data_IF_676178144085
#
_entry.id   IF_676178144085
#
_cell.length_a   1.000
_cell.length_b   1.000
_cell.length_c   1.000
_cell.angle_alpha   90.00
_cell.angle_beta   90.00
_cell.angle_gamma   90.00
#
_symmetry.space_group_name_H-M   'P 1'
#
loop_
_entity.id
_entity.type
_entity.pdbx_description
1 polymer ?
#
# COMPACT_ATOMS: atom_id res chain seq x y z
N UNK A 1 54.47 37.59 19.76
CA UNK A 1 55.38 37.10 20.60
C UNK A 1 54.58 37.49 21.99
N UNK A 2 54.16 36.68 22.42
CA UNK A 2 53.72 35.13 22.61
C UNK A 2 54.43 35.07 23.77
N UNK A 3 53.54 34.52 24.88
CA UNK A 3 53.77 33.92 25.52
C UNK A 3 52.52 32.86 25.95
N UNK A 4 51.96 31.54 25.69
CA UNK A 4 51.15 31.25 25.61
C UNK A 4 50.77 29.87 26.96
N UNK A 5 50.29 29.79 27.41
CA UNK A 5 49.00 28.66 28.35
C UNK A 5 48.20 28.88 28.63
N UNK A 6 46.88 28.15 28.12
CA UNK A 6 47.16 26.62 28.44
C UNK A 6 46.24 25.93 29.25
N UNK A 7 44.85 26.75 29.32
CA UNK A 7 44.08 26.39 30.14
C UNK A 7 43.35 24.87 29.45
N UNK A 8 43.11 24.15 29.37
CA UNK A 8 42.42 23.08 28.68
C UNK A 8 40.85 22.58 29.66
N UNK A 9 39.95 23.56 28.98
CA UNK A 9 38.93 23.30 29.16
C UNK A 9 38.03 22.06 28.93
N UNK A 10 38.84 21.01 29.81
CA UNK A 10 37.16 19.80 29.46
C UNK A 10 35.67 20.05 29.89
N UNK A 11 35.28 20.08 28.64
CA UNK A 11 33.68 19.78 28.83
C UNK A 11 33.54 18.51 29.57
N UNK A 12 33.07 18.54 30.94
CA UNK A 12 33.04 17.59 31.91
C UNK A 12 31.85 17.31 31.70
N UNK A 13 31.36 15.84 31.58
CA UNK A 13 30.11 14.99 31.50
C UNK A 13 28.71 16.08 32.36
N UNK A 14 28.06 16.29 31.43
CA UNK A 14 26.95 16.90 32.26
C UNK A 14 26.32 15.39 33.14
N UNK A 15 26.63 15.57 34.40
CA UNK A 15 25.80 14.75 35.26
C UNK A 15 24.50 14.67 36.13
N UNK A 16 23.34 14.34 35.44
CA UNK A 16 22.47 14.26 35.65
C UNK A 16 22.40 13.88 37.45
N UNK A 17 21.88 14.94 38.12
CA UNK A 17 21.57 14.55 39.27
C UNK A 17 20.67 13.90 39.61
N UNK A 18 21.00 12.65 40.50
CA UNK A 18 20.17 11.68 41.09
C UNK A 18 19.72 12.18 42.40
N UNK A 19 18.56 13.22 42.34
CA UNK A 19 17.49 14.17 43.31
C UNK A 19 17.53 12.66 44.21
N UNK A 20 17.40 12.96 45.64
CA UNK A 20 16.78 11.88 46.67
C UNK A 20 15.22 12.74 46.55
N UNK A 21 14.48 11.52 46.66
CA UNK A 21 13.37 12.10 47.17
C UNK A 21 12.49 12.58 48.18
N UNK A 22 11.69 13.82 48.25
CA UNK A 22 11.10 14.43 49.00
C UNK A 22 10.46 15.31 49.18
N UNK A 23 8.86 15.29 49.09
CA UNK A 23 8.19 16.48 49.48
C UNK A 23 7.48 17.50 47.96
N UNK A 24 6.22 16.42 47.71
CA UNK A 24 5.12 17.42 47.43
C UNK A 24 4.96 18.63 47.00
N UNK A 25 4.59 18.60 45.42
CA UNK A 25 3.62 19.67 44.87
C UNK A 25 4.66 20.60 44.29
N UNK A 26 5.14 20.37 43.05
CA UNK A 26 5.32 20.90 42.02
C UNK A 26 5.30 20.15 40.45
N UNK A 27 5.66 20.62 39.53
CA UNK A 27 5.53 19.94 38.31
C UNK A 27 6.82 19.33 37.86
N UNK A 28 7.56 18.48 37.69
CA UNK A 28 9.01 17.96 37.50
C UNK A 28 8.73 17.88 36.28
N UNK A 29 9.24 19.05 35.36
CA UNK A 29 9.56 19.86 34.17
C UNK A 29 11.33 19.56 34.25
N UNK A 30 11.48 18.84 32.83
CA UNK A 30 12.65 19.46 32.42
C UNK A 30 12.88 20.01 30.84
N UNK A 31 14.08 20.68 30.84
CA UNK A 31 13.93 21.61 29.59
C UNK A 31 15.37 21.76 29.42
N UNK A 32 16.19 21.72 28.14
CA UNK A 32 17.58 21.60 27.96
C UNK A 32 18.18 21.85 26.50
N UNK A 33 19.78 22.23 26.47
CA UNK A 33 20.23 21.88 24.89
C UNK A 33 21.93 21.78 24.91
N UNK A 34 22.77 21.71 24.29
CA UNK A 34 24.17 21.07 24.15
C UNK A 34 25.11 21.53 23.09
N UNK A 35 26.35 21.05 22.85
CA UNK A 35 27.71 21.33 21.74
C UNK A 35 28.52 20.47 21.94
N UNK A 36 29.31 20.14 21.00
CA UNK A 36 30.73 20.69 19.60
C UNK A 36 31.58 20.39 19.08
N UNK A 37 31.44 20.24 17.48
CA UNK A 37 33.08 19.52 16.42
C UNK A 37 32.79 17.92 16.76
N UNK A 38 33.29 17.14 18.25
CA UNK A 38 32.56 16.06 18.09
C UNK A 38 31.61 16.48 19.08
N UNK A 39 30.04 17.35 18.12
CA UNK A 39 29.14 17.93 18.71
C UNK A 39 27.94 16.87 18.85
N UNK A 40 28.06 16.28 20.15
CA UNK A 40 27.24 15.07 20.58
C UNK A 40 26.54 15.71 21.30
N UNK A 41 25.20 15.35 21.65
CA UNK A 41 24.21 15.64 22.46
C UNK A 41 23.32 14.38 22.73
N UNK A 42 24.14 13.84 23.79
CA UNK A 42 23.58 12.91 24.32
C UNK A 42 22.82 12.76 25.82
N UNK A 43 21.53 12.56 25.56
CA UNK A 43 20.52 12.89 26.70
C UNK A 43 19.84 10.90 27.42
N UNK A 44 20.28 10.83 27.85
CA UNK A 44 20.06 9.34 28.65
C UNK A 44 19.32 9.59 29.92
N UNK A 45 18.75 8.24 30.67
CA UNK A 45 18.27 7.95 31.76
C UNK A 45 17.60 9.11 32.25
N UNK A 46 16.24 9.54 31.32
CA UNK A 46 15.70 10.66 31.73
C UNK A 46 13.71 9.77 32.33
N UNK A 47 14.04 10.25 33.42
CA UNK A 47 12.50 9.89 33.94
C UNK A 47 12.28 10.68 34.46
N UNK A 48 10.72 11.42 34.36
CA UNK A 48 9.87 13.06 34.56
C UNK A 48 8.29 12.72 34.33
N UNK A 49 8.06 13.80 34.35
CA UNK A 49 6.51 14.39 34.26
C UNK A 49 6.37 14.43 32.47
N UNK A 50 7.06 15.38 31.90
CA UNK A 50 7.34 16.10 30.76
C UNK A 50 8.91 16.59 30.87
N UNK A 51 9.08 15.74 29.44
CA UNK A 51 10.72 15.68 29.08
C UNK A 51 10.38 16.52 27.52
N UNK A 52 11.02 17.45 27.50
CA UNK A 52 11.14 18.79 26.50
C UNK A 52 12.29 19.02 26.28
N UNK A 53 12.72 18.92 24.85
CA UNK A 53 13.82 18.73 24.18
C UNK A 53 14.50 19.51 22.76
N UNK A 54 13.90 20.64 23.38
CA UNK A 54 14.02 21.64 21.90
C UNK A 54 15.41 22.19 21.58
N UNK A 55 15.63 22.63 20.48
CA UNK A 55 16.48 23.43 20.14
C UNK A 55 18.26 22.74 19.88
N UNK A 56 18.07 21.49 19.90
CA UNK A 56 19.54 20.57 19.66
C UNK A 56 20.50 20.76 18.28
N UNK A 57 20.72 21.66 18.33
CA UNK A 57 21.65 21.69 17.19
C UNK A 57 23.22 21.07 17.39
N UNK A 58 23.14 19.59 16.60
CA UNK A 58 24.59 18.78 17.35
C UNK A 58 25.27 18.27 16.00
N UNK A 59 26.15 17.33 16.20
CA UNK A 59 26.13 16.48 14.98
C UNK A 59 25.57 15.32 14.87
N UNK A 60 25.46 14.81 16.13
CA UNK A 60 24.98 13.32 16.97
C UNK A 60 24.34 13.84 17.59
N UNK A 61 22.81 13.66 17.72
CA UNK A 61 22.16 13.71 19.35
C UNK A 61 21.05 12.17 18.89
N UNK A 62 21.43 12.04 20.19
CA UNK A 62 20.99 10.98 21.02
C UNK A 62 20.20 11.13 22.22
N UNK A 63 19.35 10.38 22.12
CA UNK A 63 18.08 10.83 22.57
C UNK A 63 17.37 9.53 23.29
N UNK A 64 18.08 8.83 24.00
CA UNK A 64 17.90 7.32 24.34
C UNK A 64 16.93 6.83 25.92
N UNK A 65 16.48 6.29 26.12
CA UNK A 65 16.17 5.73 27.16
C UNK A 65 14.85 6.67 28.26
N UNK A 66 13.79 7.36 27.31
CA UNK A 66 12.71 8.16 28.13
C UNK A 66 11.72 8.09 28.70
N UNK A 67 11.30 8.03 29.97
CA UNK A 67 10.42 7.62 30.55
C UNK A 67 9.73 8.79 31.23
N UNK A 68 8.11 9.23 30.40
CA UNK A 68 7.34 10.57 30.70
C UNK A 68 6.50 10.15 30.81
N UNK A 69 5.51 11.28 31.42
CA UNK A 69 4.11 11.41 30.32
C UNK A 69 3.96 11.54 29.59
N UNK A 70 4.73 12.95 28.97
CA UNK A 70 4.32 13.38 27.92
C UNK A 70 6.21 14.20 27.38
N UNK A 71 6.72 13.27 26.30
CA UNK A 71 8.09 13.55 25.67
C UNK A 71 8.20 14.63 24.59
N UNK A 72 8.32 15.38 24.29
CA UNK A 72 8.56 16.72 22.98
C UNK A 72 10.10 17.06 23.05
N UNK A 73 10.52 15.98 21.52
CA UNK A 73 11.37 15.84 21.17
C UNK A 73 11.70 16.91 19.64
N UNK A 74 11.58 18.10 19.76
CA UNK A 74 11.33 18.94 18.48
C UNK A 74 12.67 19.96 18.19
N UNK A 75 12.60 20.73 17.07
CA UNK A 75 13.62 21.21 16.61
C UNK A 75 15.17 20.63 16.83
N UNK A 76 15.12 19.11 16.20
CA UNK A 76 16.83 18.68 16.16
C UNK A 76 17.59 18.96 15.05
N UNK A 77 18.67 19.60 14.87
CA UNK A 77 19.05 19.56 13.59
C UNK A 77 20.48 18.92 13.76
N UNK A 78 21.14 18.06 13.25
CA UNK A 78 22.07 17.09 13.70
C UNK A 78 22.74 16.63 12.35
N UNK A 79 24.14 15.80 12.25
CA UNK A 79 23.86 15.00 11.11
C UNK A 79 23.57 13.51 11.37
N UNK A 80 23.38 12.96 12.53
CA UNK A 80 22.75 11.78 12.70
C UNK A 80 22.04 12.05 14.33
N UNK A 81 20.86 11.58 14.08
CA UNK A 81 19.75 11.65 15.23
C UNK A 81 19.07 10.49 15.59
N UNK A 82 19.15 10.14 16.82
CA UNK A 82 18.79 9.10 17.45
C UNK A 82 18.21 9.14 18.45
N UNK A 83 16.67 8.48 18.26
CA UNK A 83 15.50 9.03 19.43
C UNK A 83 14.90 7.63 20.11
N UNK A 84 15.17 6.80 20.90
CA UNK A 84 15.51 5.91 21.04
C UNK A 84 14.78 5.00 22.77
N UNK A 85 14.05 4.09 22.27
CA UNK A 85 13.77 3.74 24.15
C UNK A 85 12.74 4.64 24.61
N UNK A 86 11.90 5.07 23.74
CA UNK A 86 10.73 6.47 24.18
C UNK A 86 9.30 5.49 24.76
N UNK A 87 9.30 5.35 26.18
CA UNK A 87 8.12 5.24 26.57
C UNK A 87 7.46 6.41 27.49
N UNK A 88 6.29 6.76 27.19
CA UNK A 88 5.54 8.16 27.23
C UNK A 88 3.91 7.49 27.29
N UNK A 89 2.98 8.66 27.72
CA UNK A 89 1.48 8.46 27.51
C UNK A 89 1.44 9.31 25.97
N UNK A 90 2.26 10.03 25.56
CA UNK A 90 2.39 11.01 24.45
C UNK A 90 3.81 11.52 24.22
N UNK A 91 3.63 10.77 22.68
CA UNK A 91 5.52 11.10 22.41
C UNK A 91 5.79 12.00 20.89
N UNK A 92 5.75 13.15 21.36
CA UNK A 92 6.13 13.95 20.17
C UNK A 92 7.82 14.25 19.42
N UNK A 93 7.71 14.04 18.44
CA UNK A 93 9.02 14.02 17.61
C UNK A 93 9.40 14.61 16.29
N UNK A 94 8.92 16.28 16.96
CA UNK A 94 9.01 17.02 15.12
C UNK A 94 9.83 17.60 15.12
N UNK A 95 10.21 18.45 13.79
CA UNK A 95 10.51 19.11 13.26
C UNK A 95 12.54 18.90 13.01
N UNK A 96 12.41 17.62 12.56
CA UNK A 96 13.88 16.74 12.63
C UNK A 96 14.92 16.78 11.51
N UNK A 97 15.58 17.58 11.14
CA UNK A 97 16.63 17.83 10.27
C UNK A 97 18.14 16.94 10.60
N UNK A 98 18.32 16.34 9.35
CA UNK A 98 19.24 15.21 9.77
C UNK A 98 20.70 14.86 8.49
N UNK A 99 21.26 13.83 8.41
CA UNK A 99 21.61 13.52 7.47
C UNK A 99 21.16 11.48 7.65
N UNK A 100 20.99 10.82 8.45
CA UNK A 100 20.31 9.96 9.34
C UNK A 100 19.48 10.39 10.75
N UNK A 101 18.36 10.21 10.37
CA UNK A 101 17.89 10.06 11.61
C UNK A 101 16.59 8.78 11.95
N UNK A 102 16.65 8.39 13.09
CA UNK A 102 16.53 6.82 13.76
C UNK A 102 15.74 7.11 15.01
N UNK A 103 14.17 6.55 14.68
CA UNK A 103 13.17 7.24 15.85
C UNK A 103 12.70 5.61 15.70
N UNK A 104 13.13 4.55 17.04
CA UNK A 104 13.14 3.52 17.15
C UNK A 104 12.49 2.78 18.78
N UNK A 105 12.18 2.01 19.07
CA UNK A 105 11.65 1.37 20.30
C UNK A 105 10.78 2.40 20.66
N UNK A 106 9.90 2.86 20.22
CA UNK A 106 8.55 3.92 20.72
C UNK A 106 7.28 3.35 21.26
N UNK A 107 7.36 3.78 22.61
CA UNK A 107 6.07 3.05 23.51
C UNK A 107 4.87 4.06 24.07
N UNK A 108 3.74 3.82 22.95
CA UNK A 108 3.11 5.73 23.61
C UNK A 108 1.44 5.14 23.84
N UNK A 109 0.78 6.18 24.10
CA UNK A 109 -0.61 5.69 23.92
C UNK A 109 -0.84 6.65 22.36
N UNK A 110 -0.30 7.72 22.40
CA UNK A 110 0.08 8.69 21.04
C UNK A 110 1.16 8.84 20.77
N UNK A 111 1.61 8.72 19.64
CA UNK A 111 3.13 8.85 19.28
C UNK A 111 2.90 9.82 17.97
N UNK A 112 3.69 10.63 17.59
CA UNK A 112 3.49 11.97 16.54
C UNK A 112 4.95 12.09 16.33
N UNK A 113 5.30 11.73 15.14
CA UNK A 113 6.82 11.44 14.40
C UNK A 113 6.68 12.10 13.16
N UNK A 114 6.24 13.72 13.11
CA UNK A 114 6.27 14.48 11.84
C UNK A 114 7.17 15.45 11.34
N UNK A 115 7.27 15.89 10.24
CA UNK A 115 8.35 17.17 10.06
C UNK A 115 9.90 16.63 9.87
N UNK A 116 10.05 15.47 9.21
CA UNK A 116 11.61 14.99 9.18
C UNK A 116 12.29 15.07 7.88
N UNK A 117 13.28 15.94 8.16
CA UNK A 117 14.17 15.90 6.63
C UNK A 117 15.32 15.31 6.90
N UNK A 118 15.72 14.22 5.79
CA UNK A 118 16.41 13.06 6.40
C UNK A 118 17.24 12.76 4.94
N UNK A 119 18.32 12.21 5.03
CA UNK A 119 18.56 11.70 3.74
C UNK A 119 18.53 9.80 4.12
N UNK A 120 18.41 9.84 5.59
CA UNK A 120 17.74 8.52 5.53
C UNK A 120 16.98 8.76 6.77
N UNK A 121 15.13 8.35 6.87
CA UNK A 121 15.10 7.94 7.87
C UNK A 121 14.47 7.02 8.23
N UNK A 122 14.82 6.31 9.19
CA UNK A 122 14.41 4.61 10.01
C UNK A 122 13.51 5.11 11.42
N UNK A 123 12.10 4.69 11.01
CA UNK A 123 10.97 4.97 12.12
C UNK A 123 10.42 3.18 12.54
N UNK A 124 10.59 2.73 13.66
CA UNK A 124 10.90 1.38 13.42
C UNK A 124 10.65 0.95 14.91
N UNK A 125 10.31 -0.02 15.39
CA UNK A 125 9.39 -0.73 16.84
C UNK A 125 8.28 0.08 17.32
N UNK A 126 7.70 0.58 16.35
CA UNK A 126 6.23 1.76 16.92
C UNK A 126 5.24 1.22 17.95
N UNK A 127 5.20 1.09 18.96
CA UNK A 127 3.77 0.43 20.10
C UNK A 127 2.50 1.46 20.37
N UNK A 128 1.71 2.08 19.89
CA UNK A 128 1.11 3.09 20.45
C UNK A 128 -0.54 2.13 20.51
N UNK A 129 -1.64 2.98 20.56
CA UNK A 129 -2.82 3.13 20.32
C UNK A 129 -3.24 4.11 19.29
N UNK A 130 -2.23 5.20 18.82
CA UNK A 130 -2.05 6.01 17.58
C UNK A 130 -1.40 6.87 17.23
N UNK A 131 -0.51 6.00 15.87
CA UNK A 131 0.81 6.31 15.43
C UNK A 131 0.29 7.07 14.14
N UNK A 132 1.05 8.03 14.49
CA UNK A 132 1.05 9.28 13.27
C UNK A 132 2.24 10.15 12.59
N UNK A 133 2.80 9.43 11.65
CA UNK A 133 4.02 9.55 10.69
C UNK A 133 3.81 10.49 9.69
N UNK A 134 4.31 11.48 10.15
CA UNK A 134 3.19 12.58 8.47
C UNK A 134 4.90 13.70 7.79
N UNK A 135 4.65 14.30 6.58
CA UNK A 135 5.67 15.36 6.11
C UNK A 135 7.27 14.52 6.33
N UNK A 136 7.29 13.38 5.74
CA UNK A 136 8.34 12.67 5.58
C UNK A 136 9.73 13.00 4.41
N UNK A 137 10.03 14.04 4.61
CA UNK A 137 11.04 14.00 3.11
C UNK A 137 12.13 13.66 3.47
N UNK A 138 12.94 12.58 2.42
CA UNK A 138 14.05 11.45 2.51
C UNK A 138 14.49 11.39 1.11
N UNK A 139 15.52 10.28 0.90
CA UNK A 139 16.09 9.98 0.00
C UNK A 139 15.89 8.30 0.15
N UNK A 140 15.81 7.78 1.75
CA UNK A 140 15.27 6.17 1.94
C UNK A 140 14.54 7.13 3.11
N UNK A 141 13.40 6.32 3.18
CA UNK A 141 12.39 5.82 4.56
C UNK A 141 11.60 4.31 4.41
N UNK A 142 12.45 4.12 5.52
CA UNK A 142 11.76 3.34 5.88
C UNK A 142 10.91 3.20 7.47
N UNK A 143 9.63 2.84 7.28
CA UNK A 143 8.98 2.91 8.16
C UNK A 143 8.13 1.59 8.60
N UNK A 144 8.91 0.69 9.42
CA UNK A 144 8.52 -0.57 10.14
C UNK A 144 7.70 -1.13 11.41
N UNK A 145 8.03 -2.12 11.85
CA UNK A 145 7.66 -2.97 13.06
C UNK A 145 6.48 -2.04 13.78
N UNK A 146 5.43 -1.27 12.75
CA UNK A 146 3.94 -0.46 13.63
C UNK A 146 3.32 -1.15 13.83
N UNK A 147 2.82 -1.31 15.25
CA UNK A 147 1.82 -2.38 16.29
C UNK A 147 1.10 -0.41 16.51
N UNK A 148 -0.51 -0.80 16.22
CA UNK A 148 -1.72 0.30 16.55
C UNK A 148 -2.93 0.16 16.77
N UNK A 149 -3.90 0.94 17.43
CA UNK A 149 -5.03 0.78 17.02
C UNK A 149 -5.26 1.31 15.74
N UNK A 150 -4.68 2.82 15.63
CA UNK A 150 -4.71 3.17 14.41
C UNK A 150 -3.04 3.63 13.98
N UNK A 151 -2.77 3.52 12.88
CA UNK A 151 -1.82 4.26 12.44
C UNK A 151 -2.00 5.29 10.86
N UNK A 152 -1.68 5.96 10.70
CA UNK A 152 -1.77 6.90 9.81
C UNK A 152 0.29 7.21 9.22
N UNK A 153 0.00 7.36 8.13
CA UNK A 153 1.31 7.04 7.52
C UNK A 153 1.26 7.96 6.39
N UNK A 154 1.23 9.63 6.60
CA UNK A 154 0.94 10.12 5.06
C UNK A 154 2.34 10.96 5.04
N UNK A 155 2.08 12.13 3.68
CA UNK A 155 3.05 12.84 3.21
C UNK A 155 4.42 12.59 2.87
N UNK A 156 4.78 11.53 2.57
CA UNK A 156 5.98 10.72 2.34
C UNK A 156 6.55 11.00 1.10
N UNK A 157 7.76 12.13 0.85
CA UNK A 157 8.29 12.18 -0.34
C UNK A 157 9.79 11.63 0.03
N UNK A 158 9.67 10.57 -1.54
CA UNK A 158 11.39 10.25 -0.66
C UNK A 158 12.17 9.49 -2.50
N UNK A 159 13.15 8.83 -2.06
CA UNK A 159 13.40 8.02 -3.69
C UNK A 159 12.80 6.41 -3.40
N UNK A 160 13.19 6.22 -2.20
CA UNK A 160 12.52 4.72 -1.73
C UNK A 160 11.91 5.01 -0.47
N UNK A 161 10.57 4.30 -0.11
CA UNK A 161 9.85 4.08 0.67
C UNK A 161 9.28 2.70 1.04
N UNK A 162 9.57 2.50 2.36
CA UNK A 162 9.60 0.81 2.36
C UNK A 162 8.73 1.13 3.68
N UNK A 163 7.52 0.24 3.65
CA UNK A 163 6.21 0.51 4.52
C UNK A 163 5.58 -0.65 5.17
N UNK A 164 6.62 -1.76 6.06
CA UNK A 164 6.59 -2.73 6.16
C UNK A 164 6.07 -3.04 7.76
N UNK A 165 5.07 -5.05 7.84
CA UNK A 165 5.01 -5.27 8.94
C UNK A 165 4.14 -4.11 10.16
N UNK A 166 3.30 -3.82 9.54
CA UNK A 166 2.27 -2.91 9.63
C UNK A 166 1.03 -3.35 10.51
N UNK A 167 0.89 -3.51 11.63
CA UNK A 167 -0.21 -4.07 12.39
C UNK A 167 -1.11 -3.37 13.22
N UNK A 168 -2.69 -2.86 12.61
CA UNK A 168 -3.40 -2.22 13.66
C UNK A 168 -5.21 -2.45 13.41
N UNK A 169 -6.03 -1.70 14.26
CA UNK A 169 -7.25 -2.03 13.35
C UNK A 169 -7.40 -1.00 12.03
N UNK A 170 -6.99 0.06 12.37
CA UNK A 170 -6.67 1.40 11.08
C UNK A 170 -5.73 1.67 10.66
N UNK A 171 -5.03 1.41 8.90
CA UNK A 171 -4.14 1.40 8.80
C UNK A 171 -4.13 2.90 7.16
N UNK A 172 -3.93 3.42 7.59
CA UNK A 172 -3.95 4.72 6.53
C UNK A 172 -2.94 5.17 6.13
N UNK A 173 -2.42 4.95 4.69
CA UNK A 173 -0.86 4.98 3.61
C UNK A 173 -1.38 5.95 2.60
N UNK A 174 -0.94 7.29 2.77
CA UNK A 174 -1.83 8.03 1.88
C UNK A 174 -0.22 8.88 1.61
N UNK A 175 -0.91 9.90 0.03
CA UNK A 175 0.04 10.81 -0.64
C UNK A 175 1.27 10.57 -0.45
N UNK A 176 1.48 8.85 -0.87
CA UNK A 176 3.16 8.48 -1.15
C UNK A 176 3.96 8.83 -2.57
N UNK A 177 5.35 9.96 -2.31
CA UNK A 177 5.76 10.32 -3.36
C UNK A 177 7.06 9.78 -3.39
N UNK A 178 7.26 8.92 -4.56
CA UNK A 178 8.50 8.33 -4.31
C UNK A 178 9.12 7.86 -6.29
N UNK A 179 10.37 7.00 -5.80
CA UNK A 179 10.67 6.33 -7.31
C UNK A 179 10.44 4.65 -6.85
N UNK A 180 10.63 4.21 -5.72
CA UNK A 180 10.52 3.19 -4.96
C UNK A 180 9.15 3.40 -4.05
N UNK A 181 7.94 2.53 -4.16
CA UNK A 181 7.25 2.46 -2.64
C UNK A 181 7.09 1.25 -2.68
N UNK A 182 7.25 0.85 -1.40
CA UNK A 182 7.02 -1.08 -0.77
C UNK A 182 6.17 -0.69 -0.05
N UNK A 183 5.03 -1.77 -0.03
CA UNK A 183 3.77 -1.05 1.19
C UNK A 183 3.85 -2.80 1.42
N UNK A 184 4.16 -3.16 2.25
CA UNK A 184 3.99 -4.51 2.71
C UNK A 184 3.59 -5.17 3.89
N UNK A 185 3.63 -6.60 4.23
CA UNK A 185 2.86 -7.04 5.35
C UNK A 185 1.91 -6.39 6.50
N UNK A 186 0.96 -5.80 5.39
CA UNK A 186 -0.20 -5.16 6.15
C UNK A 186 -0.84 -6.00 6.76
N UNK A 187 -0.88 -5.97 8.38
CA UNK A 187 -2.50 -6.60 8.39
C UNK A 187 -3.45 -5.79 9.76
N UNK A 188 -4.34 -5.35 9.16
CA UNK A 188 -5.61 -4.39 9.73
C UNK A 188 -6.89 -4.97 10.24
N UNK A 189 -8.08 -4.34 10.21
CA UNK A 189 -9.91 -4.57 10.15
C UNK A 189 -9.72 -3.91 8.94
N UNK A 190 -9.39 -2.44 8.56
CA UNK A 190 -9.57 -1.76 7.43
C UNK A 190 -8.17 -1.20 7.65
N UNK A 191 -7.30 -1.26 5.86
CA UNK A 191 -6.13 -0.59 5.25
C UNK A 191 -6.75 0.23 4.24
N UNK A 192 -6.19 1.27 3.99
CA UNK A 192 -6.42 2.44 2.54
C UNK A 192 -5.14 2.92 2.52
N UNK A 193 -4.80 2.59 1.21
CA UNK A 193 -3.69 2.61 0.38
C UNK A 193 -3.56 4.12 -0.34
N UNK A 194 -3.95 4.72 -0.65
CA UNK A 194 -4.27 6.03 -1.83
C UNK A 194 -3.28 6.99 -2.26
N UNK A 195 -3.53 7.43 -3.39
CA UNK A 195 -2.59 8.54 -3.74
C UNK A 195 -1.25 8.26 -3.68
N UNK A 196 -0.91 7.08 -4.29
CA UNK A 196 0.11 6.41 -4.01
C UNK A 196 1.16 6.74 -5.73
N UNK A 197 2.16 7.96 -5.95
CA UNK A 197 3.21 8.11 -6.49
C UNK A 197 4.32 7.93 -6.85
N UNK A 198 4.53 6.77 -8.12
CA UNK A 198 5.80 6.18 -8.17
C UNK A 198 6.20 6.30 -9.60
N UNK A 199 8.07 5.40 -9.32
CA UNK A 199 7.83 4.77 -11.02
C UNK A 199 7.37 3.32 -10.73
N UNK A 200 7.80 2.32 -9.82
CA UNK A 200 7.17 1.04 -9.13
C UNK A 200 6.87 1.17 -7.78
N UNK A 201 5.62 0.99 -7.71
CA UNK A 201 4.98 0.75 -6.71
C UNK A 201 4.76 -0.61 -6.66
N UNK A 202 5.12 -1.42 -5.06
CA UNK A 202 4.65 -2.66 -4.74
C UNK A 202 4.23 -3.01 -3.19
N UNK A 203 2.81 -3.09 -3.61
CA UNK A 203 1.45 -3.39 -2.68
C UNK A 203 0.94 -4.86 -2.38
N UNK A 204 1.72 -5.28 -1.29
CA UNK A 204 1.77 -6.96 -1.27
C UNK A 204 1.69 -7.54 0.30
N UNK A 205 1.51 -8.88 0.12
CA UNK A 205 1.05 -9.77 1.97
C UNK A 205 -0.09 -8.97 2.84
N UNK A 206 -1.27 -7.94 1.79
CA UNK A 206 -2.09 -7.34 2.47
C UNK A 206 -3.23 -8.12 3.60
N UNK A 207 -3.34 -7.74 4.45
CA UNK A 207 -4.29 -8.85 5.12
C UNK A 207 -5.25 -7.99 5.79
N UNK A 208 -6.83 -7.98 5.49
CA UNK A 208 -7.63 -6.69 6.12
C UNK A 208 -9.31 -7.52 6.59
N UNK A 209 -9.85 -6.85 7.30
CA UNK A 209 -11.07 -7.28 7.01
C UNK A 209 -11.78 -6.45 5.26
N UNK A 210 -11.85 -5.11 5.44
CA UNK A 210 -11.96 -4.32 4.05
C UNK A 210 -10.44 -3.57 3.80
N UNK A 211 -9.79 -3.70 2.54
CA UNK A 211 -8.76 -2.95 1.88
C UNK A 211 -9.38 -2.38 0.55
N UNK A 212 -9.11 -1.08 0.97
CA UNK A 212 -9.31 -0.10 -0.24
C UNK A 212 -7.60 0.90 -1.04
N UNK A 213 -7.42 0.35 -1.91
CA UNK A 213 -6.13 0.54 -2.69
C UNK A 213 -6.40 1.30 -3.86
N UNK A 214 -6.41 2.74 -3.58
CA UNK A 214 -6.79 3.75 -4.72
C UNK A 214 -5.79 5.07 -5.22
N UNK A 215 -6.57 5.32 -6.18
CA UNK A 215 -5.23 6.64 -7.24
C UNK A 215 -4.26 6.52 -7.18
N UNK A 216 -3.86 5.03 -7.56
CA UNK A 216 -2.12 4.38 -7.59
C UNK A 216 -1.93 4.98 -9.38
N UNK A 217 -0.23 5.92 -9.00
CA UNK A 217 0.11 6.05 -10.12
C UNK A 217 1.55 5.87 -10.82
N UNK A 218 1.64 5.00 -11.74
CA UNK A 218 2.91 4.42 -11.91
C UNK A 218 3.50 4.33 -13.31
N UNK A 219 4.83 3.59 -13.27
CA UNK A 219 5.02 3.41 -14.40
C UNK A 219 4.40 1.49 -14.29
N UNK A 220 4.97 1.00 -13.10
CA UNK A 220 4.95 -0.14 -12.86
C UNK A 220 4.50 -0.36 -11.31
N UNK A 221 2.94 -0.76 -11.28
CA UNK A 221 2.67 -1.35 -9.99
C UNK A 221 1.74 -2.68 -10.26
N UNK A 222 2.10 -3.84 -8.80
CA UNK A 222 2.17 -4.72 -8.37
C UNK A 222 1.07 -4.67 -7.38
N UNK A 223 0.30 -5.74 -7.31
CA UNK A 223 -0.88 -5.43 -6.17
C UNK A 223 -1.25 -7.00 -5.80
N UNK A 224 -0.14 -7.41 -5.24
CA UNK A 224 -0.23 -9.11 -4.77
C UNK A 224 -0.63 -9.88 -3.32
N UNK A 225 -0.67 -11.05 -3.09
CA UNK A 225 -1.20 -11.89 -2.15
C UNK A 225 -2.35 -11.09 -0.99
N UNK A 226 -3.28 -10.05 -1.82
CA UNK A 226 -4.32 -9.42 -0.88
C UNK A 226 -5.08 -10.14 -0.33
N UNK A 227 -6.12 -10.05 0.50
CA UNK A 227 -6.68 -11.49 1.64
C UNK A 227 -7.63 -10.59 2.89
N UNK A 228 -9.08 -10.37 2.47
CA UNK A 228 -9.74 -9.94 2.66
C UNK A 228 -11.46 -10.04 2.76
N UNK A 229 -12.39 -9.51 3.53
CA UNK A 229 -13.28 -10.01 3.28
C UNK A 229 -14.00 -8.61 1.91
N UNK A 230 -13.48 -7.93 1.83
CA UNK A 230 -14.19 -6.58 0.90
C UNK A 230 -12.35 -6.01 0.14
N UNK A 231 -12.23 -6.48 -0.83
CA UNK A 231 -10.83 -5.46 -1.57
C UNK A 231 -11.57 -4.74 -2.56
N UNK A 232 -11.07 -3.50 -2.54
CA UNK A 232 -11.61 -2.50 -3.50
C UNK A 232 -10.20 -1.95 -4.17
N UNK A 233 -9.67 -2.04 -5.93
CA UNK A 233 -8.76 -1.76 -6.58
C UNK A 233 -9.16 -0.47 -7.44
N UNK A 234 -8.84 0.30 -7.16
CA UNK A 234 -9.62 1.55 -8.14
C UNK A 234 -8.29 2.26 -8.55
N UNK A 235 -8.74 3.35 -9.72
CA UNK A 235 -8.18 4.32 -10.27
C UNK A 235 -6.83 4.11 -10.66
N UNK A 236 -6.27 2.90 -11.17
CA UNK A 236 -4.85 2.53 -11.54
C UNK A 236 -4.26 3.09 -12.68
N UNK A 237 -4.02 3.56 -12.64
CA UNK A 237 -3.07 4.33 -13.67
C UNK A 237 -1.39 3.99 -13.92
N UNK A 238 -1.03 3.37 -14.98
CA UNK A 238 0.58 2.87 -15.14
C UNK A 238 0.76 2.47 -16.78
N UNK A 239 2.30 1.95 -16.74
CA UNK A 239 2.33 1.22 -17.97
C UNK A 239 2.12 -0.27 -18.21
N UNK A 240 2.66 -0.82 -16.85
CA UNK A 240 2.32 -1.82 -16.19
C UNK A 240 1.75 -1.89 -15.16
N UNK A 241 0.27 -3.02 -15.24
CA UNK A 241 -0.59 -2.98 -13.84
C UNK A 241 -0.47 -4.61 -13.41
N UNK A 242 -0.09 -5.45 -12.67
CA UNK A 242 -0.19 -6.65 -11.99
C UNK A 242 -1.08 -6.85 -10.62
N UNK A 243 -2.51 -7.36 -11.09
CA UNK A 243 -2.82 -7.48 -10.09
C UNK A 243 -3.48 -8.76 -9.80
N UNK A 244 -2.30 -9.24 -8.92
CA UNK A 244 -2.47 -10.68 -8.55
C UNK A 244 -3.05 -11.68 -7.45
N UNK A 245 -3.42 -13.06 -6.99
CA UNK A 245 -3.15 -13.56 -6.03
C UNK A 245 -4.73 -13.31 -5.01
N UNK A 246 -5.65 -12.43 -5.72
CA UNK A 246 -6.47 -11.83 -4.61
C UNK A 246 -7.50 -12.93 -4.22
N UNK A 247 -7.90 -12.63 -2.84
CA UNK A 247 -8.82 -13.71 -2.19
C UNK A 247 -9.50 -12.84 -1.39
N UNK A 248 -10.92 -13.14 -1.50
CA UNK A 248 -11.78 -11.96 -0.85
C UNK A 248 -12.87 -12.56 -0.64
N UNK A 249 -14.15 -11.78 -0.18
CA UNK A 249 -15.87 -12.50 -0.29
C UNK A 249 -16.26 -11.28 -1.34
N UNK A 250 -15.93 -10.16 -1.66
CA UNK A 250 -15.90 -9.34 -2.38
C UNK A 250 -14.38 -8.47 -3.22
N UNK A 251 -14.38 -8.70 -4.31
CA UNK A 251 -13.65 -8.18 -4.87
C UNK A 251 -14.43 -7.09 -6.01
N UNK A 252 -13.64 -5.56 -6.04
CA UNK A 252 -13.78 -4.81 -6.93
C UNK A 252 -12.53 -4.26 -7.73
N UNK A 253 -12.28 -4.56 -9.23
CA UNK A 253 -11.28 -4.07 -9.86
C UNK A 253 -11.54 -2.94 -10.56
N UNK A 254 -11.31 -1.65 -10.32
CA UNK A 254 -11.91 -1.04 -11.16
C UNK A 254 -11.13 0.44 -12.00
N UNK A 255 -11.80 1.31 -12.61
CA UNK A 255 -10.69 2.07 -13.69
C UNK A 255 -9.55 2.18 -13.80
N UNK A 256 -9.04 0.80 -14.41
CA UNK A 256 -7.68 0.58 -14.42
C UNK A 256 -6.85 1.23 -15.71
N UNK A 257 -6.08 1.89 -15.87
CA UNK A 257 -5.18 2.89 -16.73
C UNK A 257 -3.98 2.42 -17.22
N UNK A 258 -4.05 1.06 -18.16
CA UNK A 258 -2.49 0.99 -18.53
C UNK A 258 -2.08 0.80 -20.04
N UNK A 259 -0.79 0.40 -20.33
CA UNK A 259 -0.78 -0.53 -21.62
C UNK A 259 -0.54 -1.53 -21.41
N UNK A 260 -0.26 -2.53 -20.14
CA UNK A 260 -0.16 -3.81 -19.65
C UNK A 260 -1.15 -3.93 -18.94
N UNK A 261 -2.10 -4.54 -18.62
CA UNK A 261 -3.04 -4.89 -17.61
C UNK A 261 -3.11 -6.35 -17.33
N UNK A 262 -2.83 -7.29 -16.08
CA UNK A 262 -2.50 -8.44 -16.11
C UNK A 262 -3.80 -8.40 -14.56
N UNK A 263 -4.92 -9.60 -14.37
CA UNK A 263 -5.57 -9.37 -13.23
C UNK A 263 -5.71 -10.89 -13.13
N UNK A 264 -4.97 -11.85 -12.01
CA UNK A 264 -4.99 -13.02 -12.03
C UNK A 264 -5.32 -13.75 -10.58
N UNK A 265 -5.50 -14.78 -10.72
CA UNK A 265 -5.51 -16.12 -9.40
C UNK A 265 -6.78 -15.00 -8.83
N UNK A 266 -7.43 -14.75 -9.09
CA UNK A 266 -8.72 -13.71 -7.99
C UNK A 266 -9.81 -14.77 -7.76
N UNK A 267 -9.77 -15.13 -6.50
CA UNK A 267 -11.02 -15.84 -5.98
C UNK A 267 -11.93 -15.01 -5.07
N UNK A 268 -12.79 -15.31 -5.08
CA UNK A 268 -14.09 -14.68 -4.31
C UNK A 268 -15.24 -15.49 -4.00
N UNK A 269 -16.13 -14.37 -3.82
CA UNK A 269 -17.51 -14.67 -3.89
C UNK A 269 -18.54 -14.25 -5.05
N UNK A 270 -17.90 -12.91 -5.25
CA UNK A 270 -18.40 -11.67 -5.83
C UNK A 270 -17.19 -11.34 -6.51
N UNK A 271 -16.76 -11.35 -8.27
CA UNK A 271 -15.82 -10.89 -8.38
C UNK A 271 -16.60 -9.73 -9.32
N UNK A 272 -15.70 -8.10 -9.45
CA UNK A 272 -16.10 -7.40 -10.43
C UNK A 272 -15.17 -6.67 -10.79
N UNK A 273 -14.95 -6.71 -12.28
CA UNK A 273 -13.89 -6.63 -12.84
C UNK A 273 -13.80 -5.40 -13.60
N UNK A 274 -13.61 -4.20 -13.93
CA UNK A 274 -14.72 -3.23 -14.97
C UNK A 274 -13.89 -2.31 -15.15
N UNK A 275 -14.58 -1.65 -15.97
CA UNK A 275 -13.77 -0.12 -16.77
C UNK A 275 -12.17 0.22 -17.23
N UNK A 276 -11.94 -1.49 -17.52
CA UNK A 276 -10.50 -1.77 -17.61
C UNK A 276 -10.09 -1.44 -19.07
N UNK A 277 -8.66 -0.14 -19.15
CA UNK A 277 -8.32 0.16 -20.61
C UNK A 277 -7.05 0.03 -20.76
N UNK A 278 -6.91 -0.45 -21.61
CA UNK A 278 -5.40 -1.22 -22.00
C UNK A 278 -4.58 -1.04 -23.48
N UNK A 279 -3.71 -1.32 -23.81
CA UNK A 279 -3.36 -1.81 -25.08
C UNK A 279 -3.44 -3.37 -24.66
N UNK A 280 -2.84 -3.95 -23.96
CA UNK A 280 -3.20 -5.53 -23.77
C UNK A 280 -3.58 -5.90 -22.29
N UNK A 281 -4.99 -6.97 -22.26
CA UNK A 281 -5.79 -6.89 -20.93
C UNK A 281 -5.53 -8.62 -21.19
N UNK A 282 -4.92 -9.07 -19.83
CA UNK A 282 -4.97 -10.26 -19.38
C UNK A 282 -5.63 -10.78 -18.59
N UNK A 283 -7.13 -11.00 -18.12
CA UNK A 283 -7.84 -11.67 -16.80
C UNK A 283 -7.92 -13.43 -16.84
N UNK A 284 -7.15 -13.37 -16.38
CA UNK A 284 -7.09 -15.43 -16.06
C UNK A 284 -7.65 -15.74 -14.85
N UNK A 285 -7.33 -17.21 -14.64
CA UNK A 285 -7.53 -17.64 -13.80
C UNK A 285 -8.99 -17.47 -12.42
N UNK A 286 -9.41 -16.93 -12.83
CA UNK A 286 -10.73 -16.43 -11.76
C UNK A 286 -11.98 -17.03 -11.81
N UNK A 287 -11.66 -17.13 -10.09
CA UNK A 287 -12.42 -18.38 -9.36
C UNK A 287 -13.46 -17.48 -8.35
N UNK A 288 -14.97 -17.48 -8.80
CA UNK A 288 -15.86 -17.27 -7.68
C UNK A 288 -17.43 -17.70 -7.82
N UNK A 289 -18.60 -17.04 -7.02
CA UNK A 289 -19.93 -17.45 -7.27
C UNK A 289 -19.96 -16.16 -8.12
N UNK A 290 -20.19 -15.31 -8.16
CA UNK A 290 -20.52 -13.71 -9.31
C UNK A 290 -19.46 -13.42 -10.00
N UNK A 291 -18.91 -13.39 -11.39
CA UNK A 291 -17.81 -12.87 -12.12
C UNK A 291 -18.55 -11.94 -13.11
N UNK A 292 -18.11 -10.34 -12.92
CA UNK A 292 -18.35 -9.98 -13.84
C UNK A 292 -17.31 -9.15 -14.29
N UNK A 293 -17.44 -9.31 -15.42
CA UNK A 293 -16.20 -8.87 -16.56
C UNK A 293 -16.44 -7.53 -17.92
N UNK A 294 -16.70 -6.52 -17.30
CA UNK A 294 -17.43 -5.49 -18.14
C UNK A 294 -16.36 -4.11 -18.38
N UNK A 295 -16.96 -3.12 -19.69
CA UNK A 295 -16.36 -2.26 -20.45
C UNK A 295 -14.92 -2.18 -20.62
N UNK A 296 -14.87 -3.57 -21.00
CA UNK A 296 -12.91 -3.69 -20.88
C UNK A 296 -12.51 -3.07 -22.19
N UNK A 297 -11.83 -1.97 -22.94
CA UNK A 297 -11.65 -1.02 -23.90
C UNK A 297 -10.17 -1.75 -24.09
N UNK A 298 -9.51 -2.37 -25.26
CA UNK A 298 -8.14 -2.58 -25.22
C UNK A 298 -7.60 -2.67 -27.01
N UNK A 299 -6.68 -3.40 -26.85
CA UNK A 299 -5.78 -3.32 -28.28
C UNK A 299 -5.71 -5.04 -28.62
N UNK A 300 -5.49 -5.92 -27.50
CA UNK A 300 -5.52 -7.07 -27.43
C UNK A 300 -6.62 -7.45 -25.59
N UNK A 301 -7.32 -8.27 -25.25
CA UNK A 301 -8.02 -8.71 -24.11
C UNK A 301 -7.98 -10.31 -24.19
N UNK A 302 -7.47 -11.10 -23.88
CA UNK A 302 -7.40 -12.47 -23.54
C UNK A 302 -8.10 -12.42 -21.77
N UNK A 303 -9.22 -13.41 -21.86
CA UNK A 303 -10.12 -13.36 -20.60
C UNK A 303 -10.28 -14.70 -20.56
N UNK A 304 -9.67 -15.41 -19.75
CA UNK A 304 -9.25 -17.29 -19.68
C UNK A 304 -9.53 -17.70 -18.27
N UNK A 305 -9.79 -19.23 -18.25
CA UNK A 305 -9.77 -19.79 -17.28
C UNK A 305 -10.97 -19.19 -15.94
N UNK A 306 -12.19 -18.59 -16.26
CA UNK A 306 -12.73 -17.77 -15.44
C UNK A 306 -14.00 -19.28 -15.08
N UNK A 307 -13.97 -19.70 -13.75
CA UNK A 307 -14.87 -20.38 -12.90
C UNK A 307 -15.78 -20.07 -12.02
N UNK A 308 -16.96 -20.06 -12.39
CA UNK A 308 -17.95 -19.02 -11.15
C UNK A 308 -19.18 -20.07 -11.82
N UNK A 309 -20.24 -19.83 -10.35
CA UNK A 309 -21.95 -19.54 -11.04
C UNK A 309 -22.65 -19.17 -11.97
N UNK A 310 -22.45 -17.74 -11.42
CA UNK A 310 -22.27 -16.89 -12.92
C UNK A 310 -21.29 -16.17 -13.67
N UNK A 311 -21.39 -16.50 -14.51
CA UNK A 311 -20.02 -15.16 -15.55
C UNK A 311 -20.61 -13.99 -16.06
N UNK A 312 -20.70 -12.92 -16.37
CA UNK A 312 -21.46 -11.44 -17.03
C UNK A 312 -20.03 -11.10 -18.05
N UNK A 313 -19.95 -11.36 -18.93
CA UNK A 313 -18.51 -10.83 -19.62
C UNK A 313 -19.34 -10.01 -20.98
N UNK A 314 -18.88 -8.63 -20.56
CA UNK A 314 -20.13 -7.77 -21.11
C UNK A 314 -19.05 -6.78 -22.12
N UNK A 315 -19.50 -5.67 -23.16
CA UNK A 315 -18.99 -4.37 -23.67
C UNK A 315 -17.49 -4.57 -24.25
N UNK A 316 -17.31 -5.68 -24.07
CA UNK A 316 -15.78 -5.88 -24.63
C UNK A 316 -15.51 -5.32 -26.05
N UNK A 317 -14.86 -4.54 -26.05
CA UNK A 317 -14.19 -3.55 -27.34
C UNK A 317 -12.85 -3.64 -27.19
N UNK A 318 -12.60 -4.16 -28.80
CA UNK A 318 -11.21 -4.76 -28.88
C UNK A 318 -10.49 -5.24 -30.34
N UNK A 319 -9.04 -5.02 -30.50
CA UNK A 319 -8.54 -5.44 -32.22
C UNK A 319 -8.74 -7.04 -32.08
N UNK A 320 -8.18 -7.59 -30.72
CA UNK A 320 -8.37 -8.73 -30.85
C UNK A 320 -9.01 -9.08 -29.21
N UNK A 321 -9.79 -10.40 -29.44
CA UNK A 321 -10.87 -10.66 -28.43
C UNK A 321 -10.07 -12.32 -27.97
N UNK A 322 -10.26 -12.70 -26.78
CA UNK A 322 -9.68 -14.35 -26.83
C UNK A 322 -10.72 -14.27 -25.51
N UNK A 323 -11.70 -15.39 -25.77
CA UNK A 323 -12.57 -15.54 -24.51
C UNK A 323 -12.62 -17.06 -24.43
N UNK A 324 -11.68 -17.68 -23.35
CA UNK A 324 -11.82 -19.12 -23.68
C UNK A 324 -11.30 -20.17 -22.28
N UNK A 325 -11.89 -21.31 -22.19
CA UNK A 325 -11.96 -22.05 -20.59
C UNK A 325 -12.90 -22.02 -20.02
N UNK A 326 -13.92 -20.95 -20.33
CA UNK A 326 -14.76 -20.49 -19.09
C UNK A 326 -15.57 -21.10 -18.92
N UNK A 327 -16.22 -21.74 -17.74
CA UNK A 327 -16.80 -22.72 -16.93
C UNK A 327 -17.85 -22.52 -15.89
N UNK A 328 -19.04 -22.36 -16.46
CA UNK A 328 -20.16 -21.61 -15.50
C UNK A 328 -21.73 -22.73 -15.01
N UNK A 329 -22.55 -22.52 -14.21
CA UNK A 329 -23.80 -22.61 -14.41
C UNK A 329 -24.59 -21.67 -15.48
N UNK A 330 -24.62 -20.41 -15.30
CA UNK A 330 -24.52 -19.81 -16.10
C UNK A 330 -23.65 -18.65 -16.94
N UNK A 331 -24.04 -18.82 -18.09
CA UNK A 331 -22.68 -17.80 -18.92
C UNK A 331 -23.59 -16.82 -19.67
N UNK A 332 -22.93 -15.65 -19.39
CA UNK A 332 -23.41 -14.68 -20.45
C UNK A 332 -22.44 -13.53 -21.46
N UNK A 333 -22.71 -13.29 -22.30
CA UNK A 333 -21.41 -12.86 -22.96
C UNK A 333 -21.93 -12.29 -24.43
N UNK A 334 -22.01 -10.62 -23.67
CA UNK A 334 -22.85 -9.45 -24.47
C UNK A 334 -21.58 -8.73 -25.10
N UNK A 335 -22.35 -7.96 -25.94
CA UNK A 335 -21.79 -6.62 -26.47
C UNK A 335 -20.53 -6.52 -27.08
N UNK A 336 -19.74 -7.39 -27.30
CA UNK A 336 -18.57 -7.75 -28.04
C UNK A 336 -18.18 -7.36 -29.08
N UNK A 337 -17.35 -6.46 -29.03
CA UNK A 337 -17.08 -5.92 -30.59
C UNK A 337 -15.15 -5.86 -30.84
N UNK A 338 -15.09 -6.61 -32.16
CA UNK A 338 -13.93 -6.60 -32.63
C UNK A 338 -13.27 -6.57 -33.80
N UNK A 339 -12.23 -6.92 -34.28
CA UNK A 339 -12.06 -6.82 -35.17
C UNK A 339 -11.55 -8.57 -35.46
N UNK A 340 -10.80 -9.57 -34.30
CA UNK A 340 -11.39 -10.95 -34.65
C UNK A 340 -11.51 -11.05 -33.02
N UNK A 341 -12.21 -11.85 -32.89
CA UNK A 341 -12.78 -12.89 -31.62
C UNK A 341 -12.39 -14.39 -31.81
N UNK A 342 -12.13 -14.96 -31.21
CA UNK A 342 -11.88 -16.09 -30.47
C UNK A 342 -13.22 -16.70 -29.45
N UNK A 343 -14.34 -17.62 -29.38
CA UNK A 343 -15.07 -17.92 -28.16
C UNK A 343 -14.92 -19.16 -28.14
N UNK A 344 -13.93 -20.53 -26.94
CA UNK A 344 -13.50 -21.18 -26.86
C UNK A 344 -14.05 -22.05 -25.91
N UNK A 345 -13.90 -23.06 -25.58
CA UNK A 345 -13.93 -24.33 -24.99
C UNK A 345 -15.03 -23.72 -23.63
N UNK A 346 -15.89 -22.89 -23.85
CA UNK A 346 -17.38 -22.12 -23.04
C UNK A 346 -18.31 -23.46 -22.67
N UNK A 347 -17.89 -23.70 -21.10
CA UNK A 347 -18.99 -25.06 -20.95
C UNK A 347 -20.06 -24.43 -20.04
N UNK A 348 -21.11 -24.98 -20.08
CA UNK A 348 -21.70 -24.19 -18.60
C UNK A 348 -23.32 -24.80 -18.75
N UNK A 349 -24.40 -24.57 -17.95
CA UNK A 349 -25.75 -25.11 -18.02
C UNK A 349 -26.73 -24.14 -18.88
N UNK A 350 -26.39 -23.14 -18.89
CA UNK A 350 -26.96 -21.99 -19.21
C UNK A 350 -26.05 -20.68 -20.16
N UNK A 351 -26.13 -20.67 -21.69
CA UNK A 351 -25.07 -19.70 -22.13
C UNK A 351 -26.52 -18.59 -22.97
N UNK A 352 -25.87 -17.46 -22.85
CA UNK A 352 -26.29 -16.52 -24.05
C UNK A 352 -24.92 -15.89 -24.76
N UNK A 353 -25.18 -15.98 -25.44
CA UNK A 353 -23.98 -15.10 -26.60
C UNK A 353 -24.70 -14.20 -27.55
N UNK A 354 -24.91 -12.79 -27.22
CA UNK A 354 -25.46 -11.91 -27.70
C UNK A 354 -25.11 -10.20 -28.42
N UNK A 355 -25.63 -9.80 -29.28
CA UNK A 355 -24.96 -8.61 -29.95
C UNK A 355 -23.07 -8.90 -30.13
N UNK A 356 -22.97 -9.98 -29.98
CA UNK A 356 -21.27 -9.87 -30.74
C UNK A 356 -21.14 -10.04 -32.04
N UNK A 357 -20.33 -8.39 -32.30
CA UNK A 357 -20.13 -8.01 -33.77
C UNK A 357 -18.41 -7.80 -33.95
N UNK A 358 -18.20 -8.58 -35.29
CA UNK A 358 -16.94 -8.69 -35.78
C UNK A 358 -16.32 -9.36 -37.10
N UNK A 359 -15.14 -8.68 -37.29
CA UNK A 359 -14.75 -9.12 -39.14
C UNK A 359 -14.43 -10.28 -39.06
N UNK A 360 -13.65 -11.22 -37.92
CA UNK A 360 -13.76 -12.82 -37.97
C UNK A 360 -14.09 -13.31 -36.98
N UNK A 361 -15.25 -14.11 -36.81
CA UNK A 361 -14.89 -14.78 -35.45
C UNK A 361 -14.55 -16.45 -35.74
N UNK A 362 -14.28 -17.06 -34.48
CA UNK A 362 -14.23 -18.09 -34.36
C UNK A 362 -15.01 -18.59 -32.72
N UNK A 363 -15.47 -19.49 -33.37
CA UNK A 363 -16.54 -19.79 -31.97
C UNK A 363 -16.93 -21.63 -31.64
N UNK A 364 -15.70 -22.04 -31.19
CA UNK A 364 -15.27 -23.60 -31.05
C UNK A 364 -15.74 -24.23 -29.26
N UNK A 365 -16.04 -25.25 -30.00
CA UNK A 365 -16.52 -26.12 -28.64
C UNK A 365 -17.20 -25.88 -27.65
N UNK A 366 -18.07 -25.15 -27.57
CA UNK A 366 -18.98 -24.39 -26.75
C UNK A 366 -20.09 -25.49 -26.71
N UNK A 367 -20.06 -25.67 -25.09
CA UNK A 367 -20.93 -27.08 -24.37
C UNK A 367 -21.94 -26.71 -23.31
N UNK A 368 -23.38 -26.51 -24.04
CA UNK A 368 -24.50 -26.29 -22.79
C UNK A 368 -25.62 -27.16 -22.56
N UNK A 369 -26.87 -27.01 -21.95
CA UNK A 369 -27.62 -27.60 -21.99
C UNK A 369 -28.56 -26.81 -22.22
N UNK A 370 -28.65 -25.34 -22.51
CA UNK A 370 -29.35 -24.67 -23.03
C UNK A 370 -28.61 -23.43 -23.43
N UNK A 371 -27.93 -23.10 -24.97
CA UNK A 371 -27.60 -22.08 -25.32
C UNK A 371 -28.68 -20.86 -25.95
N UNK A 372 -28.83 -19.89 -25.85
CA UNK A 372 -29.32 -18.77 -26.98
C UNK A 372 -28.17 -17.93 -27.34
N UNK A 373 -28.06 -17.64 -28.73
CA UNK A 373 -26.62 -17.03 -29.65
C UNK A 373 -27.70 -15.62 -30.80
N UNK A 374 -27.76 -14.72 -30.26
CA UNK A 374 -28.83 -13.99 -30.75
C UNK A 374 -28.05 -12.65 -31.01
N UNK A 375 -28.24 -12.38 -32.47
CA UNK A 375 -27.05 -10.85 -33.15
C UNK A 375 -26.30 -11.22 -33.97
N UNK A 376 -25.50 -12.27 -32.90
CA UNK A 376 -23.95 -12.32 -33.56
C UNK A 376 -23.86 -11.79 -34.99
N UNK A 377 -23.02 -10.91 -35.54
CA UNK A 377 -22.88 -10.32 -36.64
C UNK A 377 -21.39 -10.21 -37.11
N UNK A 378 -21.06 -11.37 -37.79
CA UNK A 378 -19.62 -11.88 -38.23
C UNK A 378 -19.13 -12.50 -39.70
N UNK A 379 -18.24 -12.57 -39.99
CA UNK A 379 -17.66 -13.52 -40.81
C UNK A 379 -17.25 -14.82 -40.02
N UNK A 380 -17.93 -15.26 -39.41
CA UNK A 380 -18.27 -16.39 -38.70
C UNK A 380 -17.13 -17.67 -39.32
N UNK A 381 -15.82 -18.14 -39.23
CA UNK A 381 -14.67 -18.72 -39.61
C UNK A 381 -14.96 -20.41 -39.70
N UNK A 382 -15.60 -20.53 -38.20
CA UNK A 382 -15.61 -21.97 -37.50
C UNK A 382 -16.84 -21.54 -36.37
N UNK A 383 -18.29 -22.88 -36.10
CA UNK A 383 -18.78 -22.68 -35.30
C UNK A 383 -19.14 -24.02 -34.85
N UNK A 384 -18.92 -24.41 -33.59
CA UNK A 384 -19.17 -25.79 -33.07
C UNK A 384 -19.91 -25.83 -31.95
N UNK A 385 -20.82 -25.30 -31.72
CA UNK A 385 -21.42 -25.55 -30.69
C UNK A 385 -22.55 -26.87 -30.09
N UNK A 386 -22.34 -27.83 -29.25
CA UNK A 386 -22.71 -28.98 -29.18
C UNK A 386 -23.86 -28.71 -27.69
N UNK A 387 -25.48 -28.49 -28.27
CA UNK A 387 -26.47 -29.11 -27.27
C UNK A 387 -26.36 -30.19 -26.32
N UNK A 388 -26.42 -30.38 -25.43
CA UNK A 388 -26.84 -31.35 -24.49
C UNK A 388 -27.82 -31.93 -24.21
N UNK A 389 -28.51 -32.57 -25.66
CA UNK A 389 -29.93 -32.78 -25.47
C UNK A 389 -30.40 -33.98 -24.09
N UNK A 390 -31.42 -34.23 -23.60
CA UNK A 390 -31.67 -34.89 -22.41
C UNK A 390 -32.84 -35.94 -23.06
#
# INVERSE_FOLDING_TARGET
MTIGKGVSLHLSTVMVYRWPELLTGGVLMVLMQLMGNSNTANLSDITSNTADLSDITSNTADLSEITSNTADLSEITSNTADLSDITSNTADLSDITSNTADLSDIISNTADLSDITSNTADLSDITSNTADLSDITSNTADLSDITSNTADLSDIISNTADLSEITSNTADLSEITSNTADLSDITSNTADLSDITSNTADLSDITSNTADLSDIISNTADLSDITSNTADLSDITSNTADLSDITSNTADLSEIISNTADLSDITSNTADLSDITSNTADLSDITSNTADLSEITSNTADLSDITSNTADLSDITSNTADLSEITSNTADLSDITSNTADLSEITSNTADLSEITSNTADLSDIISNTADLSDITSNIANLRASLLVP
#
